data_IF_330596321122
#
_entry.id   IF_330596321122
#
_cell.length_a   1.000
_cell.length_b   1.000
_cell.length_c   1.000
_cell.angle_alpha   90.00
_cell.angle_beta   90.00
_cell.angle_gamma   90.00
#
_symmetry.space_group_name_H-M   'P 1'
#
loop_
_entity.id
_entity.type
_entity.pdbx_description
1 polymer ?
#
# COMPACT_ATOMS: atom_id res chain seq x y z
N UNK A 1 -44.98 43.57 27.94
CA UNK A 1 -45.68 42.72 26.92
C UNK A 1 -44.82 42.10 25.51
N UNK A 2 -44.92 43.66 24.44
CA UNK A 2 -44.52 43.32 23.30
C UNK A 2 -42.87 43.32 22.97
N UNK A 3 -41.72 43.78 24.11
CA UNK A 3 -40.66 43.16 23.67
C UNK A 3 -40.60 42.20 23.85
N UNK A 4 -40.99 41.27 25.17
CA UNK A 4 -40.59 39.55 25.11
C UNK A 4 -41.03 38.74 24.04
N UNK A 5 -42.17 39.53 23.40
CA UNK A 5 -42.56 38.80 22.01
C UNK A 5 -41.41 39.17 20.95
N UNK A 6 -40.89 39.63 20.71
CA UNK A 6 -39.51 40.37 19.91
C UNK A 6 -38.63 39.00 20.34
N UNK A 7 -37.71 39.21 21.62
CA UNK A 7 -36.74 38.42 21.81
C UNK A 7 -36.49 36.77 21.74
N UNK A 8 -38.27 36.37 22.14
CA UNK A 8 -38.82 35.20 21.64
C UNK A 8 -38.54 34.69 20.50
N UNK A 9 -39.17 35.89 19.15
CA UNK A 9 -39.11 35.33 17.73
C UNK A 9 -37.92 35.64 17.09
N UNK A 10 -36.66 36.53 17.61
CA UNK A 10 -35.30 36.37 17.27
C UNK A 10 -34.65 35.48 17.89
N UNK A 11 -34.97 34.92 19.19
CA UNK A 11 -34.26 33.50 19.58
C UNK A 11 -34.60 32.30 18.49
N UNK A 12 -35.61 32.32 18.13
CA UNK A 12 -36.51 31.28 17.27
C UNK A 12 -35.82 31.46 15.87
N UNK A 13 -35.58 32.25 15.13
CA UNK A 13 -34.55 32.52 14.10
C UNK A 13 -33.35 32.55 14.11
N UNK A 14 -32.33 33.03 15.04
CA UNK A 14 -31.12 31.78 15.24
C UNK A 14 -31.17 30.79 15.31
N UNK A 15 -32.40 30.19 16.13
CA UNK A 15 -32.19 28.65 16.29
C UNK A 15 -32.66 28.15 14.83
N UNK A 16 -33.56 28.56 13.83
CA UNK A 16 -33.55 28.09 12.50
C UNK A 16 -32.52 28.45 11.72
N UNK A 17 -31.65 29.47 11.72
CA UNK A 17 -30.28 29.85 10.76
C UNK A 17 -29.70 28.85 11.59
N UNK A 18 -29.21 28.46 12.53
CA UNK A 18 -28.09 27.42 13.09
C UNK A 18 -28.59 26.51 12.63
N UNK A 19 -30.01 25.64 12.67
CA UNK A 19 -30.05 24.16 11.88
C UNK A 19 -30.02 24.19 11.07
N UNK A 20 -30.18 25.47 9.54
CA UNK A 20 -30.12 25.00 8.77
C UNK A 20 -28.77 25.33 8.25
N UNK A 21 -27.80 25.92 8.62
CA UNK A 21 -26.12 26.24 8.73
C UNK A 21 -25.83 24.84 8.97
N UNK A 22 -26.48 24.14 10.01
CA UNK A 22 -26.08 23.10 10.09
C UNK A 22 -26.44 21.71 9.16
N UNK A 23 -27.46 21.71 8.82
CA UNK A 23 -28.16 20.94 7.73
C UNK A 23 -27.41 21.18 6.42
N UNK A 24 -26.60 22.15 5.99
CA UNK A 24 -26.13 22.67 5.01
C UNK A 24 -25.10 22.05 5.25
N UNK A 25 -24.02 22.06 6.40
CA UNK A 25 -22.66 21.43 6.61
C UNK A 25 -22.62 19.87 6.40
N UNK A 26 -24.04 19.19 7.45
CA UNK A 26 -24.03 17.86 6.95
C UNK A 26 -23.93 17.53 5.36
N UNK A 27 -24.92 18.15 4.69
CA UNK A 27 -25.39 17.54 3.68
C UNK A 27 -24.06 18.11 2.40
N UNK A 28 -23.29 19.40 3.10
CA UNK A 28 -21.94 19.28 2.24
C UNK A 28 -20.43 18.27 2.75
N UNK A 29 -20.69 17.61 3.91
CA UNK A 29 -20.16 16.56 4.34
C UNK A 29 -20.47 15.60 3.73
N UNK A 30 -21.70 15.40 3.42
CA UNK A 30 -22.09 13.85 2.87
C UNK A 30 -21.62 14.10 1.27
N UNK A 31 -21.80 15.54 0.74
CA UNK A 31 -21.55 15.43 -1.07
C UNK A 31 -19.57 15.25 -0.95
N UNK A 32 -19.23 15.79 -0.06
CA UNK A 32 -17.59 15.47 0.47
C UNK A 32 -17.06 14.42 0.47
N UNK A 33 -17.80 13.80 1.12
CA UNK A 33 -17.20 12.32 1.17
C UNK A 33 -17.79 11.25 0.07
N UNK A 34 -19.24 11.68 -0.54
CA UNK A 34 -19.43 11.43 -1.97
C UNK A 34 -18.13 11.40 -3.27
N UNK A 35 -17.41 12.72 -2.84
CA UNK A 35 -16.30 13.22 -3.79
C UNK A 35 -15.26 13.01 -3.54
N UNK A 36 -14.94 12.66 -2.03
CA UNK A 36 -14.00 11.92 -1.90
C UNK A 36 -14.13 10.51 -2.05
N UNK A 37 -14.93 9.78 -2.21
CA UNK A 37 -15.07 7.99 -2.47
C UNK A 37 -14.75 7.60 -3.29
N UNK A 38 -15.38 8.98 -4.72
CA UNK A 38 -15.32 8.82 -6.06
C UNK A 38 -13.49 9.08 -6.45
N UNK A 39 -13.10 10.08 -5.44
CA UNK A 39 -11.72 10.46 -6.15
C UNK A 39 -10.87 9.36 -5.20
N UNK A 40 -11.25 8.50 -4.38
CA UNK A 40 -10.51 7.70 -3.66
C UNK A 40 -10.71 6.35 -4.87
N UNK A 41 -12.09 6.78 -5.45
CA UNK A 41 -11.72 5.62 -6.25
C UNK A 41 -11.21 5.28 -7.95
N UNK A 42 -11.07 6.46 -8.33
CA UNK A 42 -9.97 6.91 -9.18
C UNK A 42 -8.51 6.58 -9.15
N UNK A 43 -8.38 7.16 -7.71
CA UNK A 43 -6.57 6.74 -7.28
C UNK A 43 -6.43 5.05 -7.13
N UNK A 44 -7.11 4.17 -6.22
CA UNK A 44 -6.92 2.83 -6.21
C UNK A 44 -6.89 2.20 -6.94
N UNK A 45 -8.25 2.42 -8.26
CA UNK A 45 -7.84 2.14 -9.33
C UNK A 45 -6.42 2.21 -10.03
N UNK A 46 -5.86 2.87 -9.84
CA UNK A 46 -4.75 3.41 -10.68
C UNK A 46 -3.07 3.00 -9.93
N UNK A 47 -2.91 2.76 -8.53
CA UNK A 47 -2.05 2.29 -8.20
C UNK A 47 -1.88 0.82 -7.31
N UNK A 48 -3.34 0.64 -6.95
CA UNK A 48 -2.68 -0.30 -5.79
C UNK A 48 -4.07 -1.36 -6.06
N UNK A 49 -5.00 -1.06 -6.58
CA UNK A 49 -5.90 -2.63 -6.45
C UNK A 49 -7.10 -2.49 -5.81
N UNK A 50 -6.94 -1.60 -4.48
CA UNK A 50 -7.84 -1.36 -3.30
C UNK A 50 -8.64 -0.52 -3.79
N UNK A 51 -9.70 -1.06 -4.48
CA UNK A 51 -11.04 -0.05 -4.63
C UNK A 51 -11.91 0.10 -3.12
N UNK A 52 -11.93 1.54 -2.51
CA UNK A 52 -12.61 1.56 -1.61
C UNK A 52 -14.61 1.14 -2.17
N UNK A 53 -14.89 0.42 -1.77
CA UNK A 53 -16.14 0.36 -2.04
C UNK A 53 -17.25 1.09 -0.95
N UNK A 54 -17.79 1.80 -1.35
CA UNK A 54 -19.22 2.35 -0.88
C UNK A 54 -19.27 1.19 0.50
N UNK A 55 -20.34 1.98 1.42
CA UNK A 55 -21.48 0.99 2.23
C UNK A 55 -21.85 -0.50 0.86
N UNK A 56 -21.26 -1.54 1.64
CA UNK A 56 -21.76 -2.81 0.91
C UNK A 56 -20.93 -3.51 1.11
N UNK A 57 -20.79 -4.93 0.14
CA UNK A 57 -19.87 -6.15 -0.06
C UNK A 57 -19.17 -5.88 -1.55
N UNK A 58 -17.76 -6.23 -1.94
CA UNK A 58 -17.20 -6.36 -2.94
C UNK A 58 -16.23 -7.07 -2.93
N UNK A 59 -15.71 -7.23 -3.95
CA UNK A 59 -14.34 -8.54 -4.48
C UNK A 59 -13.34 -8.03 -5.75
N UNK A 60 -12.13 -8.26 -4.81
CA UNK A 60 -11.61 -7.75 -6.37
C UNK A 60 -10.30 -9.28 -6.50
N UNK A 61 -10.22 -9.28 -7.80
CA UNK A 61 -9.17 -10.32 -8.42
C UNK A 61 -7.92 -9.66 -9.42
N UNK A 62 -7.19 -9.61 -8.87
CA UNK A 62 -5.96 -9.34 -9.52
C UNK A 62 -5.21 -11.07 -10.43
N UNK A 63 -4.62 -10.61 -11.51
CA UNK A 63 -3.70 -11.62 -11.87
C UNK A 63 -2.50 -10.81 -12.62
N UNK A 64 -1.50 -11.05 -12.13
CA UNK A 64 -0.41 -10.17 -12.73
C UNK A 64 1.05 -11.27 -13.25
N UNK A 65 1.54 -10.70 -14.22
CA UNK A 65 2.74 -11.57 -14.71
C UNK A 65 3.72 -10.62 -15.16
N UNK A 66 4.93 -11.04 -14.27
CA UNK A 66 6.13 -10.07 -14.05
C UNK A 66 7.11 -11.70 -15.21
N UNK A 67 7.68 -10.52 -16.05
CA UNK A 67 9.13 -11.43 -16.99
C UNK A 67 10.27 -10.43 -16.57
N UNK A 68 10.89 -10.90 -16.60
CA UNK A 68 12.79 -10.41 -16.40
C UNK A 68 13.46 -11.11 -17.58
N UNK A 69 14.62 -10.73 -18.17
CA UNK A 69 15.97 -11.04 -18.14
C UNK A 69 16.93 -10.34 -17.85
N UNK A 70 17.88 -11.15 -16.98
CA UNK A 70 19.05 -10.87 -16.78
C UNK A 70 20.36 -10.95 -17.40
N UNK A 71 21.87 -10.51 -16.61
CA UNK A 71 22.85 -10.97 -16.95
C UNK A 71 23.07 -12.17 -17.56
N UNK A 72 23.97 -12.98 -18.51
CA UNK A 72 24.46 -14.07 -18.95
C UNK A 72 23.21 -14.61 -19.16
N UNK A 73 21.59 -14.24 -19.72
CA UNK A 73 20.80 -14.82 -20.62
C UNK A 73 20.08 -15.15 -19.88
N UNK A 74 19.89 -15.33 -18.38
CA UNK A 74 19.12 -15.80 -17.40
C UNK A 74 17.47 -14.72 -17.53
N UNK A 75 16.48 -15.53 -17.64
CA UNK A 75 14.97 -15.18 -17.24
C UNK A 75 14.21 -15.70 -16.44
N UNK A 76 13.94 -15.02 -15.57
CA UNK A 76 12.83 -15.48 -14.77
C UNK A 76 11.18 -14.61 -15.01
N UNK A 77 10.33 -15.14 -14.19
CA UNK A 77 8.89 -14.78 -14.32
C UNK A 77 8.19 -14.93 -12.93
N UNK A 78 6.84 -14.32 -12.48
CA UNK A 78 6.75 -14.59 -11.67
C UNK A 78 4.81 -14.06 -11.93
N UNK A 79 3.75 -15.12 -11.83
CA UNK A 79 2.26 -14.95 -11.79
C UNK A 79 2.04 -14.57 -10.45
N UNK A 80 1.27 -13.71 -10.19
CA UNK A 80 0.55 -13.39 -8.68
C UNK A 80 -0.68 -13.24 -9.11
N UNK A 81 -1.98 -14.14 -8.38
CA UNK A 81 -2.78 -13.89 -8.26
C UNK A 81 -3.48 -13.71 -6.86
N UNK A 82 -3.93 -12.27 -7.12
CA UNK A 82 -4.61 -12.04 -5.86
C UNK A 82 -5.62 -12.00 -5.79
N UNK A 83 -6.33 -11.94 -4.68
CA UNK A 83 -7.69 -12.12 -4.59
C UNK A 83 -7.79 -11.12 -3.02
N UNK A 84 -9.04 -10.11 -3.09
CA UNK A 84 -9.42 -9.19 -1.59
C UNK A 84 -11.16 -9.49 -1.79
N UNK A 85 -11.63 -9.86 -0.20
CA UNK A 85 -12.92 -9.39 -0.34
C UNK A 85 -12.70 -8.18 0.68
N UNK A 86 -13.99 -7.44 0.52
CA UNK A 86 -14.47 -6.26 1.48
C UNK A 86 -15.60 -6.15 1.43
N UNK A 87 -15.82 -5.82 2.39
CA UNK A 87 -17.53 -5.62 2.89
C UNK A 87 -17.09 -4.82 4.37
N UNK A 88 -18.57 -3.43 3.62
CA UNK A 88 -18.52 -2.20 4.91
C UNK A 88 -20.21 -2.07 5.43
N UNK A 89 -20.27 -1.54 6.13
CA UNK A 89 -21.63 -1.45 6.84
C UNK A 89 -21.66 -0.65 8.30
N UNK A 90 -23.09 0.38 8.11
CA UNK A 90 -22.64 1.27 9.21
C UNK A 90 -21.34 1.76 9.40
N UNK A 91 -20.88 1.22 10.42
CA UNK A 91 -19.93 1.54 11.01
C UNK A 91 -18.40 0.69 11.29
N UNK A 92 -18.79 -0.25 10.29
CA UNK A 92 -17.87 -1.81 10.39
C UNK A 92 -17.67 -1.72 9.03
N UNK A 93 -16.09 -2.31 8.61
CA UNK A 93 -15.12 -2.56 7.64
C UNK A 93 -14.92 -3.54 8.18
N UNK A 94 -14.76 -4.72 6.96
CA UNK A 94 -13.55 -5.47 7.00
C UNK A 94 -13.59 -6.09 5.74
N UNK A 95 -11.67 -6.77 5.87
CA UNK A 95 -11.53 -7.05 4.57
C UNK A 95 -10.74 -8.26 5.23
N UNK A 96 -10.53 -9.11 3.56
CA UNK A 96 -9.80 -10.21 3.59
C UNK A 96 -8.93 -9.81 2.43
N UNK A 97 -7.58 -10.78 2.33
CA UNK A 97 -6.55 -10.73 1.00
C UNK A 97 -5.91 -11.75 1.38
N UNK A 98 -5.66 -12.46 0.08
CA UNK A 98 -4.25 -13.12 0.05
C UNK A 98 -4.11 -13.30 -1.71
N UNK A 99 -2.90 -14.12 -1.73
CA UNK A 99 -2.60 -14.15 -3.38
C UNK A 99 -2.08 -15.95 -3.57
N UNK A 100 -1.99 -16.44 -4.22
CA UNK A 100 -1.59 -17.24 -5.09
C UNK A 100 -0.16 -17.05 -6.09
N UNK A 101 1.29 -17.29 -6.00
CA UNK A 101 1.65 -17.29 -6.58
C UNK A 101 2.54 -18.10 -7.23
N UNK A 102 3.45 -17.99 -8.06
CA UNK A 102 4.12 -19.05 -9.15
C UNK A 102 5.51 -18.01 -9.85
N UNK A 103 6.60 -18.50 -9.13
CA UNK A 103 7.33 -18.12 -9.53
C UNK A 103 9.11 -18.58 -9.72
N UNK A 104 9.57 -18.05 -10.77
CA UNK A 104 11.13 -19.09 -11.06
C UNK A 104 11.86 -18.21 -11.63
N UNK A 105 13.61 -18.26 -11.05
CA UNK A 105 14.02 -17.02 -11.14
C UNK A 105 15.29 -17.20 -12.42
N UNK A 106 14.84 -18.70 -12.67
CA UNK A 106 16.05 -19.45 -13.71
C UNK A 106 17.20 -19.49 -13.40
N UNK A 107 17.00 -19.47 -11.96
CA UNK A 107 18.36 -20.61 -11.45
C UNK A 107 17.67 -22.44 -10.97
N UNK A 108 18.85 -22.86 -10.76
CA UNK A 108 18.48 -24.61 -9.90
C UNK A 108 17.71 -24.07 -8.53
N UNK A 109 16.48 -24.71 -8.43
CA UNK A 109 16.35 -24.48 -6.92
C UNK A 109 15.42 -23.16 -7.48
N UNK A 110 15.34 -21.89 -8.34
CA UNK A 110 14.65 -21.25 -8.00
C UNK A 110 13.14 -21.27 -8.49
N UNK A 111 12.77 -21.97 -7.80
CA UNK A 111 11.21 -21.91 -8.21
C UNK A 111 10.26 -21.78 -6.69
N UNK A 112 8.77 -21.23 -6.79
CA UNK A 112 8.16 -20.75 -5.44
C UNK A 112 7.61 -20.83 -6.11
N UNK A 113 6.37 -21.65 -5.24
CA UNK A 113 4.65 -21.46 -5.34
C UNK A 113 3.95 -21.89 -4.57
N UNK A 114 2.89 -21.04 -4.48
CA UNK A 114 1.98 -21.16 -3.33
C UNK A 114 1.16 -19.87 -2.59
N UNK A 115 0.05 -20.45 -1.84
CA UNK A 115 -0.37 -19.01 -1.17
C UNK A 115 0.38 -18.10 -0.57
N UNK A 116 0.26 -16.80 -0.25
CA UNK A 116 0.71 -15.97 0.41
C UNK A 116 0.27 -16.26 1.99
N UNK A 117 0.59 -15.16 2.82
CA UNK A 117 -0.01 -15.43 3.93
C UNK A 117 -1.68 -14.45 3.86
N UNK A 118 -2.63 -15.12 4.38
CA UNK A 118 -3.94 -14.27 4.82
C UNK A 118 -4.33 -13.25 5.66
N UNK A 119 -3.85 -11.50 5.17
CA UNK A 119 -4.81 -10.79 5.95
C UNK A 119 -6.15 -10.99 6.09
N UNK A 120 -6.07 -10.43 7.50
CA UNK A 120 -7.51 -10.07 7.52
C UNK A 120 -7.59 -9.11 8.55
N UNK A 121 -8.63 -7.68 7.97
CA UNK A 121 -8.30 -6.21 8.50
C UNK A 121 -9.71 -5.97 9.11
N UNK A 122 -10.28 -6.08 10.60
CA UNK A 122 -11.60 -5.39 10.38
C UNK A 122 -11.50 -4.18 11.58
N UNK A 123 -12.42 -2.96 11.50
CA UNK A 123 -12.41 -1.51 11.83
C UNK A 123 -13.56 -1.32 12.55
N UNK A 124 -13.70 -0.53 13.06
CA UNK A 124 -14.78 0.54 13.34
C UNK A 124 -14.74 1.67 13.69
N UNK A 125 -15.82 2.62 12.99
CA UNK A 125 -15.88 3.97 13.10
C UNK A 125 -16.35 4.71 13.71
N UNK A 126 -16.14 5.90 14.54
CA UNK A 126 -17.13 6.64 15.53
C UNK A 126 -17.06 7.99 14.93
N UNK A 127 -18.37 8.24 13.90
CA UNK A 127 -18.26 9.66 12.85
C UNK A 127 -18.32 10.82 14.65
N UNK A 128 -17.75 11.76 14.13
CA UNK A 128 -18.50 12.97 14.60
C UNK A 128 -18.33 14.21 13.53
N UNK A 129 -18.94 15.36 14.11
CA UNK A 129 -19.11 16.39 13.35
C UNK A 129 -17.79 16.74 12.34
N UNK A 130 -16.65 17.27 13.40
CA UNK A 130 -15.44 17.69 12.92
C UNK A 130 -14.21 16.74 12.60
N UNK A 131 -14.61 14.69 13.14
CA UNK A 131 -13.46 14.21 13.06
C UNK A 131 -14.38 12.64 13.44
N UNK A 132 -13.32 11.68 12.65
CA UNK A 132 -13.34 10.41 13.24
C UNK A 132 -12.85 9.83 13.86
N UNK A 133 -13.07 8.96 14.21
CA UNK A 133 -12.29 7.60 15.41
C UNK A 133 -12.26 6.65 14.67
N UNK A 134 -11.32 5.83 14.41
CA UNK A 134 -11.44 4.59 13.59
C UNK A 134 -10.68 3.23 14.51
N UNK A 135 -10.85 2.39 14.84
CA UNK A 135 -10.06 1.38 15.58
C UNK A 135 -10.17 0.31 15.16
N UNK A 136 -9.26 -0.84 15.14
CA UNK A 136 -9.49 -2.19 14.85
C UNK A 136 -8.38 -2.52 14.79
N UNK A 137 -8.48 -3.62 14.26
CA UNK A 137 -7.44 -4.55 14.10
C UNK A 137 -7.09 -5.73 12.98
N UNK A 138 -5.90 -5.72 12.59
CA UNK A 138 -5.06 -6.63 11.54
C UNK A 138 -4.84 -7.63 11.86
N UNK A 139 -4.99 -9.22 11.63
CA UNK A 139 -4.53 -10.66 11.76
C UNK A 139 -4.17 -11.07 10.57
N UNK A 140 -2.58 -11.42 10.26
CA UNK A 140 -1.70 -12.21 9.70
C UNK A 140 -1.76 -12.98 9.93
N UNK A 141 -2.47 -14.06 9.34
CA UNK A 141 -2.53 -15.51 9.04
C UNK A 141 -1.47 -16.79 8.34
N UNK A 142 -0.64 -17.31 9.15
CA UNK A 142 0.16 -17.94 8.23
C UNK A 142 -0.17 -19.32 7.37
N UNK A 143 -0.90 -18.72 6.09
CA UNK A 143 -1.45 -19.49 5.20
C UNK A 143 -0.34 -19.91 4.13
N UNK A 144 0.62 -19.03 3.96
CA UNK A 144 1.68 -18.95 3.15
C UNK A 144 2.98 -19.89 3.52
N UNK A 145 4.01 -20.28 3.30
CA UNK A 145 5.11 -20.53 3.51
C UNK A 145 6.08 -19.42 3.18
N UNK A 146 6.76 -19.83 4.89
CA UNK A 146 8.03 -18.61 4.92
C UNK A 146 9.24 -19.50 4.53
N UNK A 147 9.53 -20.85 4.36
CA UNK A 147 10.35 -21.43 3.67
C UNK A 147 10.54 -21.60 2.28
N UNK A 148 11.60 -20.30 2.18
CA UNK A 148 11.80 -20.23 0.49
C UNK A 148 13.60 -20.44 0.17
N UNK A 149 13.79 -21.00 -0.57
CA UNK A 149 14.88 -21.33 -1.29
C UNK A 149 15.96 -20.48 -1.49
N UNK A 150 17.23 -20.10 -1.21
CA UNK A 150 17.76 -18.40 -1.22
C UNK A 150 17.67 -18.11 -3.55
N UNK A 151 18.17 -19.13 -3.63
CA UNK A 151 18.05 -19.73 -5.51
C UNK A 151 16.10 -18.80 -6.02
N UNK A 152 15.09 -18.94 -5.18
CA UNK A 152 13.76 -18.79 -5.48
C UNK A 152 13.49 -17.42 -4.74
N UNK A 153 14.78 -16.61 -4.30
CA UNK A 153 14.32 -15.14 -4.18
C UNK A 153 14.31 -14.34 -5.38
N UNK A 154 13.43 -13.35 -5.51
CA UNK A 154 13.27 -12.71 -6.81
C UNK A 154 14.37 -11.35 -6.89
N UNK A 155 14.86 -11.04 -7.30
CA UNK A 155 15.57 -9.61 -7.52
C UNK A 155 14.74 -8.56 -7.12
N UNK A 156 15.18 -7.72 -6.53
CA UNK A 156 14.52 -6.78 -6.03
C UNK A 156 13.88 -5.59 -7.00
N UNK A 157 12.92 -5.13 -7.23
CA UNK A 157 12.19 -4.85 -7.79
C UNK A 157 12.07 -5.20 -9.26
N UNK A 158 11.51 -6.55 -9.38
CA UNK A 158 11.43 -7.11 -10.55
C UNK A 158 10.16 -7.80 -10.81
N UNK A 159 9.84 -8.25 -9.54
CA UNK A 159 8.19 -8.61 -9.06
C UNK A 159 7.68 -8.10 -7.98
N UNK A 160 6.68 -8.97 -7.51
CA UNK A 160 5.64 -8.11 -6.32
C UNK A 160 6.13 -9.03 -5.27
N UNK A 161 6.61 -10.25 -5.14
CA UNK A 161 6.71 -11.24 -3.87
C UNK A 161 7.67 -11.96 -3.89
N UNK A 162 8.98 -11.44 -2.70
CA UNK A 162 10.04 -12.28 -2.86
C UNK A 162 9.79 -13.69 -1.83
N UNK A 163 8.76 -13.68 -0.83
CA UNK A 163 8.52 -14.58 -0.25
C UNK A 163 6.52 -15.16 -0.14
N UNK A 164 6.30 -16.07 0.60
CA UNK A 164 5.04 -16.37 0.58
C UNK A 164 4.39 -15.80 2.11
N UNK A 165 5.23 -16.13 3.21
CA UNK A 165 4.46 -16.12 4.51
C UNK A 165 5.53 -15.55 5.12
N UNK A 166 5.37 -14.64 6.55
CA UNK A 166 6.03 -14.11 7.65
C UNK A 166 5.60 -14.39 9.07
N UNK A 167 4.72 -15.49 8.49
CA UNK A 167 3.96 -16.00 10.09
C UNK A 167 2.96 -15.43 10.25
N UNK A 168 2.48 -15.24 12.01
CA UNK A 168 1.43 -14.96 12.85
C UNK A 168 1.90 -13.40 13.57
N UNK A 169 0.20 -12.33 12.63
CA UNK A 169 1.01 -10.63 13.45
C UNK A 169 -0.03 -10.84 13.77
N UNK A 170 -0.55 -9.80 14.70
CA UNK A 170 -1.59 -9.07 14.89
C UNK A 170 -1.01 -7.57 15.36
N UNK A 171 -2.04 -6.94 14.93
CA UNK A 171 -1.27 -5.71 14.94
C UNK A 171 -2.92 -4.53 15.22
N UNK A 172 -3.14 -4.31 16.19
CA UNK A 172 -4.22 -3.22 16.58
C UNK A 172 -3.48 -1.79 15.99
N UNK A 173 -4.60 -1.28 15.52
CA UNK A 173 -4.50 0.44 14.91
C UNK A 173 -5.58 0.59 15.93
N UNK A 174 -5.46 2.54 15.55
CA UNK A 174 -6.26 3.59 15.94
C UNK A 174 -5.78 4.46 14.89
N UNK A 175 -6.98 5.22 14.26
CA UNK A 175 -6.78 6.09 13.06
C UNK A 175 -7.87 7.33 13.81
N UNK A 176 -7.83 8.97 13.59
CA UNK A 176 -8.20 9.98 13.27
C UNK A 176 -8.09 10.39 12.38
N UNK A 177 -9.07 11.13 11.68
CA UNK A 177 -9.64 11.45 10.81
C UNK A 177 -10.43 12.84 11.08
N UNK A 178 -9.37 13.96 10.68
CA UNK A 178 -9.98 15.71 11.03
C UNK A 178 -10.36 16.32 9.45
N UNK A 179 -11.55 16.21 9.78
CA UNK A 179 -12.00 17.38 8.31
C UNK A 179 -12.07 18.47 8.45
N UNK A 180 -10.85 19.09 8.05
CA UNK A 180 -10.52 20.62 8.36
C UNK A 180 -11.32 21.52 6.92
N UNK A 181 -12.13 20.95 6.23
CA UNK A 181 -12.95 21.62 5.09
C UNK A 181 -13.72 20.73 3.97
N UNK A 182 -15.40 20.89 3.41
CA UNK A 182 -15.48 20.00 2.49
C UNK A 182 -14.44 18.98 1.44
N UNK A 183 -12.97 19.56 1.45
CA UNK A 183 -12.45 19.14 0.71
C UNK A 183 -11.11 18.32 0.99
N UNK A 184 -10.95 18.81 2.24
CA UNK A 184 -9.81 18.86 2.87
C UNK A 184 -9.34 17.67 4.39
N UNK A 185 -8.76 16.46 4.61
CA UNK A 185 -9.12 16.38 5.65
C UNK A 185 -7.29 16.12 5.94
N UNK A 186 -6.99 14.91 7.11
CA UNK A 186 -5.72 15.43 7.60
C UNK A 186 -5.82 14.15 8.65
N UNK A 187 -5.23 13.08 8.60
CA UNK A 187 -5.13 11.41 9.14
C UNK A 187 -4.18 11.21 10.12
N UNK A 188 -4.20 11.15 10.86
CA UNK A 188 -3.29 10.46 12.09
C UNK A 188 -3.40 8.73 12.07
N UNK A 189 -2.28 8.24 11.97
CA UNK A 189 -2.75 6.32 12.35
C UNK A 189 -1.71 5.84 13.02
N UNK A 190 -1.87 4.97 14.16
CA UNK A 190 -0.83 4.74 14.94
C UNK A 190 -1.23 2.76 14.63
N UNK A 191 -0.05 2.25 15.10
CA UNK A 191 -0.15 0.88 14.90
C UNK A 191 0.66 0.11 15.50
N UNK A 192 0.77 -0.44 16.73
CA UNK A 192 1.79 -1.90 17.13
C UNK A 192 1.41 -2.99 16.38
N UNK A 193 2.22 -3.97 15.57
CA UNK A 193 2.16 -5.10 15.24
C UNK A 193 3.61 -6.26 16.42
N UNK A 194 2.26 -7.30 17.07
CA UNK A 194 2.84 -8.20 17.61
C UNK A 194 3.00 -9.37 16.83
N UNK A 195 4.28 -9.57 16.30
CA UNK A 195 5.15 -10.50 14.95
C UNK A 195 5.45 -11.39 15.83
N UNK A 196 5.03 -12.78 15.33
CA UNK A 196 4.92 -14.30 15.79
C UNK A 196 6.30 -14.69 14.97
N UNK A 197 6.68 -16.35 15.97
CA UNK A 197 7.86 -16.63 15.31
C UNK A 197 7.45 -17.25 14.20
N UNK A 198 8.22 -17.76 12.80
CA UNK A 198 8.23 -18.62 12.40
C UNK A 198 9.59 -19.62 11.47
N UNK A 199 9.11 -20.22 10.94
CA UNK A 199 10.78 -21.14 10.36
C UNK A 199 11.02 -20.58 8.77
N UNK A 200 12.31 -20.53 8.54
CA UNK A 200 13.01 -20.35 7.46
C UNK A 200 13.92 -21.14 7.38
N UNK A 201 14.33 -21.50 5.85
CA UNK A 201 14.84 -22.23 5.61
C UNK A 201 16.10 -21.44 5.25
N UNK A 202 17.63 -21.67 4.81
CA UNK A 202 18.59 -21.32 5.17
C UNK A 202 19.61 -22.66 4.02
N UNK A 203 19.93 -22.37 3.24
CA UNK A 203 20.64 -23.41 1.92
C UNK A 203 20.55 -25.11 2.41
N UNK A 204 19.34 -25.32 3.02
CA UNK A 204 18.77 -26.31 3.40
C UNK A 204 18.84 -26.45 5.16
N UNK A 205 19.11 -25.81 6.09
CA UNK A 205 19.19 -25.72 7.28
C UNK A 205 18.32 -24.93 7.91
N UNK A 206 17.14 -25.14 8.21
CA UNK A 206 15.63 -25.04 8.98
C UNK A 206 16.40 -23.89 10.11
N UNK A 207 16.10 -22.50 10.11
CA UNK A 207 15.87 -21.77 11.29
C UNK A 207 14.70 -21.39 11.99
N UNK A 208 14.79 -20.55 13.32
CA UNK A 208 13.29 -20.04 13.45
C UNK A 208 13.57 -18.82 13.60
N UNK A 209 13.23 -18.18 13.57
CA UNK A 209 12.84 -16.47 13.21
C UNK A 209 12.03 -16.21 14.01
N UNK A 210 12.67 -15.00 15.47
CA UNK A 210 11.63 -14.55 16.28
C UNK A 210 12.26 -13.09 15.67
N UNK A 211 10.99 -12.16 14.66
CA UNK A 211 10.96 -10.69 14.63
C UNK A 211 10.61 -9.86 15.78
N UNK A 212 11.43 -8.92 15.91
CA UNK A 212 10.62 -8.42 16.95
C UNK A 212 9.64 -7.15 16.43
N UNK A 213 8.72 -7.21 17.45
CA UNK A 213 7.55 -5.92 17.23
C UNK A 213 7.95 -4.60 16.88
N UNK A 214 6.94 -3.90 16.12
CA UNK A 214 6.91 -2.61 15.22
C UNK A 214 6.19 -1.78 15.56
N UNK A 215 6.20 -0.49 15.77
CA UNK A 215 5.60 0.50 16.12
C UNK A 215 5.05 1.50 14.54
N UNK A 216 4.11 1.79 14.63
CA UNK A 216 4.12 2.50 13.35
C UNK A 216 2.95 3.86 13.39
N UNK A 217 3.62 5.02 13.09
CA UNK A 217 3.02 5.64 12.93
C UNK A 217 2.77 6.66 11.42
N UNK A 218 1.72 7.05 10.40
CA UNK A 218 1.82 7.89 9.81
C UNK A 218 0.99 9.24 10.19
N UNK A 219 0.84 10.11 9.21
CA UNK A 219 0.60 10.99 8.92
C UNK A 219 0.06 11.69 7.71
N UNK A 220 -1.26 11.47 7.28
CA UNK A 220 -1.50 11.95 5.91
C UNK A 220 -2.73 13.22 6.18
N UNK A 221 -1.95 14.10 4.85
CA UNK A 221 -2.73 15.47 4.79
C UNK A 221 -3.27 14.97 3.00
N UNK A 222 -4.44 15.17 3.02
CA UNK A 222 -5.56 15.12 1.83
C UNK A 222 -6.20 16.17 1.27
N UNK A 223 -6.43 16.58 -0.21
CA UNK A 223 -6.95 17.37 -0.23
C UNK A 223 -7.66 17.17 -1.90
N UNK A 224 -9.02 17.12 -2.10
CA UNK A 224 -9.31 16.80 -3.18
C UNK A 224 -10.73 17.81 -3.78
N UNK A 225 -10.67 18.52 -4.90
CA UNK A 225 -11.70 19.40 -5.34
C UNK A 225 -11.70 19.12 -6.51
N UNK A 226 -13.11 19.73 -7.57
CA UNK A 226 -13.09 19.61 -8.78
C UNK A 226 -11.71 19.80 -9.94
N UNK A 227 -10.76 20.24 -9.63
CA UNK A 227 -9.36 20.60 -10.72
C UNK A 227 -8.44 19.55 -10.38
N UNK A 228 -8.20 19.58 -9.02
CA UNK A 228 -6.89 19.26 -8.16
C UNK A 228 -6.88 17.98 -7.06
N UNK A 229 -6.46 17.09 -7.11
CA UNK A 229 -6.14 16.06 -5.96
C UNK A 229 -4.88 15.59 -5.46
N UNK A 230 -4.45 16.32 -4.28
CA UNK A 230 -3.46 15.62 -3.69
C UNK A 230 -2.75 15.28 -2.38
N UNK A 231 -2.20 14.52 -2.25
CA UNK A 231 -1.96 13.55 -0.91
C UNK A 231 -0.70 13.45 -0.53
N UNK A 232 -0.32 14.44 0.93
CA UNK A 232 1.01 14.44 1.66
C UNK A 232 1.23 13.33 2.53
N UNK A 233 1.53 12.22 2.72
CA UNK A 233 1.27 11.28 3.67
C UNK A 233 3.17 11.01 4.23
N UNK A 234 3.16 11.01 5.41
CA UNK A 234 4.40 11.09 6.51
C UNK A 234 4.22 9.57 7.14
N UNK A 235 5.62 8.66 7.45
CA UNK A 235 5.42 7.21 8.31
C UNK A 235 6.62 7.50 8.88
N UNK A 236 6.46 6.90 9.83
CA UNK A 236 7.62 6.65 10.88
C UNK A 236 7.16 5.07 11.65
N UNK A 237 8.09 3.87 11.73
CA UNK A 237 8.21 2.62 11.72
C UNK A 237 9.43 2.93 13.12
N UNK A 238 9.20 2.37 14.29
CA UNK A 238 9.78 2.18 15.22
C UNK A 238 10.49 0.78 15.17
N UNK A 239 11.27 -0.38 15.04
CA UNK A 239 12.13 -1.74 15.19
C UNK A 239 12.81 -1.87 16.28
N UNK A 240 12.64 -1.61 17.29
CA UNK A 240 13.30 -0.98 18.85
C UNK A 240 13.07 -2.28 19.42
N UNK A 241 12.37 -3.35 19.15
CA UNK A 241 12.31 -4.73 19.51
C UNK A 241 13.43 -5.53 18.81
N UNK A 242 13.98 -6.73 19.75
CA UNK A 242 15.21 -7.41 19.20
C UNK A 242 14.70 -8.35 18.24
N UNK A 243 14.91 -9.01 17.23
CA UNK A 243 14.74 -10.04 16.26
C UNK A 243 15.75 -10.86 17.07
N UNK A 244 15.75 -12.24 16.76
CA UNK A 244 16.91 -13.67 16.58
C UNK A 244 16.46 -14.78 15.83
N UNK A 245 17.61 -14.95 15.49
CA UNK A 245 17.31 -16.49 14.57
C UNK A 245 17.81 -17.69 15.50
N UNK A 246 17.41 -18.92 15.30
CA UNK A 246 17.89 -19.82 16.40
C UNK A 246 17.41 -21.21 15.59
N UNK A 247 18.41 -22.21 16.41
CA UNK A 247 17.74 -23.60 15.12
C UNK A 247 19.36 -23.77 13.83
N UNK A 248 20.61 -22.85 13.71
CA UNK A 248 20.93 -22.47 13.28
C UNK A 248 22.12 -23.10 13.47
N UNK A 249 23.74 -23.34 12.28
CA UNK A 249 24.76 -22.88 13.18
C UNK A 249 25.15 -21.93 14.30
N UNK A 250 24.90 -21.11 13.92
CA UNK A 250 25.08 -19.59 14.59
C UNK A 250 23.95 -19.21 14.82
N UNK A 251 23.40 -19.35 15.80
CA UNK A 251 22.30 -18.52 16.29
C UNK A 251 22.62 -17.06 16.57
N UNK A 252 21.71 -16.13 16.69
CA UNK A 252 22.53 -14.27 16.64
C UNK A 252 21.25 -13.58 16.93
N UNK A 253 21.07 -12.43 17.64
CA UNK A 253 19.86 -11.65 17.74
C UNK A 253 20.30 -10.09 16.75
N UNK A 254 19.53 -9.61 15.70
CA UNK A 254 19.94 -8.60 15.95
C UNK A 254 18.77 -7.74 16.07
N UNK A 255 19.10 -6.21 16.28
CA UNK A 255 17.87 -5.02 16.18
C UNK A 255 18.03 -4.24 14.38
N UNK A 256 16.47 -4.35 13.91
CA UNK A 256 16.37 -3.47 12.60
C UNK A 256 16.63 -2.30 13.15
N UNK A 257 17.23 -1.40 12.19
CA UNK A 257 16.64 0.08 12.14
C UNK A 257 15.59 0.42 12.23
N UNK A 258 15.27 2.01 12.40
CA UNK A 258 14.22 2.52 12.52
C UNK A 258 13.82 2.83 10.87
N UNK A 259 12.71 3.17 10.56
CA UNK A 259 12.09 3.13 9.30
C UNK A 259 11.52 4.53 9.37
N UNK A 260 11.64 5.65 7.57
CA UNK A 260 11.33 6.90 7.49
C UNK A 260 10.88 6.68 6.53
N UNK A 261 9.65 7.67 6.09
CA UNK A 261 8.41 7.45 4.55
C UNK A 261 7.87 8.72 4.69
N UNK A 262 8.18 9.55 3.17
CA UNK A 262 7.11 10.28 3.16
C UNK A 262 7.02 9.50 1.45
N UNK A 263 5.61 10.28 1.18
CA UNK A 263 5.01 10.12 0.08
C UNK A 263 4.40 10.85 -0.31
N UNK A 264 4.15 11.43 -1.53
CA UNK A 264 3.04 12.67 -2.26
C UNK A 264 2.39 11.91 -3.51
N UNK A 265 1.42 12.51 -3.99
CA UNK A 265 0.74 12.20 -4.91
C UNK A 265 0.15 13.65 -5.39
N UNK A 266 -0.04 13.96 -6.92
CA UNK A 266 -0.50 14.74 -7.24
C UNK A 266 -1.25 14.58 -8.61
N UNK A 267 -2.75 15.46 -9.22
CA UNK A 267 -3.32 15.14 -9.79
C UNK A 267 -4.04 16.43 -10.09
N UNK A 268 -3.77 16.93 -11.26
CA UNK A 268 -4.68 18.22 -12.30
C UNK A 268 -5.36 17.99 -13.28
N UNK A 269 -6.49 18.01 -13.51
CA UNK A 269 -7.57 18.49 -14.83
C UNK A 269 -7.33 19.92 -15.35
N UNK A 270 -6.45 19.76 -16.89
CA UNK A 270 -6.91 20.97 -17.35
C UNK A 270 -7.88 21.10 -18.33
N UNK A 271 -8.39 19.73 -18.96
CA UNK A 271 -9.79 19.77 -19.49
C UNK A 271 -10.48 19.00 -18.86
N UNK A 272 -11.90 18.82 -19.10
CA UNK A 272 -12.48 17.58 -18.43
C UNK A 272 -12.53 16.45 -18.49
N UNK A 273 -11.43 16.37 -19.72
CA UNK A 273 -11.20 14.38 -20.13
C UNK A 273 -9.30 14.71 -19.51
N UNK A 274 -8.95 15.28 -19.65
CA UNK A 274 -7.72 15.11 -19.87
C UNK A 274 -7.00 15.63 -18.26
N UNK A 275 -6.25 15.01 -17.77
CA UNK A 275 -5.25 15.57 -16.33
C UNK A 275 -3.77 14.83 -16.70
N UNK A 276 -2.83 15.62 -16.01
CA UNK A 276 -1.90 14.68 -15.15
C UNK A 276 -1.25 14.82 -14.20
N UNK A 277 -0.67 13.72 -13.73
CA UNK A 277 -0.06 13.41 -12.18
C UNK A 277 1.23 13.18 -12.30
N UNK A 278 1.59 13.24 -10.80
CA UNK A 278 3.06 13.30 -10.56
C UNK A 278 2.56 12.66 -8.97
N UNK A 279 3.99 11.85 -8.73
CA UNK A 279 3.83 11.19 -7.43
C UNK A 279 5.57 10.59 -7.45
N UNK A 280 5.68 11.06 -5.59
CA UNK A 280 7.41 11.12 -5.06
C UNK A 280 6.87 9.96 -4.01
N UNK A 281 7.68 9.24 -3.61
CA UNK A 281 7.93 8.17 -2.39
C UNK A 281 9.31 8.38 -2.09
N UNK A 282 10.05 9.10 -1.02
CA UNK A 282 10.65 8.83 -0.48
C UNK A 282 10.64 8.02 0.45
N UNK A 283 11.73 6.31 0.92
CA UNK A 283 11.76 5.83 2.07
C UNK A 283 13.08 5.67 2.89
N UNK A 284 13.51 5.34 4.06
CA UNK A 284 14.74 5.26 4.95
C UNK A 284 14.30 4.05 5.43
N UNK A 285 15.24 2.95 5.46
CA UNK A 285 15.60 2.05 6.27
C UNK A 285 16.65 1.97 7.17
N UNK A 286 16.62 1.81 8.23
CA UNK A 286 17.67 2.30 9.39
C UNK A 286 18.07 0.82 9.21
N UNK A 287 19.87 0.73 9.16
CA UNK A 287 20.85 -0.19 9.30
C UNK A 287 20.46 -1.05 10.02
N UNK A 288 20.59 -2.27 10.06
CA UNK A 288 20.68 -3.66 10.79
C UNK A 288 22.04 -4.10 12.00
N UNK A 289 22.16 -3.85 13.19
CA UNK A 289 22.91 -3.60 14.06
C UNK A 289 22.76 -5.76 14.69
N UNK A 290 23.79 -5.90 14.47
CA UNK A 290 23.89 -7.71 15.09
C UNK A 290 24.97 -7.56 15.84
N UNK A 291 24.27 -8.54 17.29
CA UNK A 291 25.00 -8.71 18.60
C UNK A 291 25.75 -9.02 18.51
N UNK A 292 26.91 -10.22 17.18
CA UNK A 292 27.63 -11.27 16.93
C UNK A 292 28.65 -10.43 16.31
N UNK A 293 28.89 -8.99 16.73
CA UNK A 293 30.07 -8.47 15.82
C UNK A 293 29.72 -8.41 14.51
N UNK A 294 28.90 -8.64 13.53
CA UNK A 294 29.07 -8.61 11.96
C UNK A 294 28.83 -6.94 11.65
N UNK A 295 29.52 -6.74 10.78
CA UNK A 295 29.10 -5.59 10.39
C UNK A 295 27.56 -4.79 10.48
N UNK A 296 27.68 -3.37 11.10
CA UNK A 296 26.15 -3.08 11.07
C UNK A 296 25.66 -2.88 9.68
N UNK A 297 24.70 -3.16 8.90
CA UNK A 297 24.18 -2.89 7.63
C UNK A 297 23.79 -1.27 7.62
N UNK A 298 24.04 -0.45 6.09
CA UNK A 298 23.85 0.79 6.51
C UNK A 298 22.89 1.62 6.38
N UNK A 299 21.67 0.82 6.11
CA UNK A 299 20.47 0.76 5.58
C UNK A 299 20.23 1.00 4.07
N UNK A 300 19.23 1.73 3.93
CA UNK A 300 18.82 1.69 2.58
C UNK A 300 17.66 3.09 2.35
N UNK A 301 18.69 4.18 1.32
CA UNK A 301 17.45 4.78 1.04
C UNK A 301 16.87 4.77 -0.06
N UNK A 302 15.36 5.15 -0.50
CA UNK A 302 15.03 4.75 -1.78
C UNK A 302 14.31 5.53 -2.52
N UNK A 303 13.53 6.16 -3.28
CA UNK A 303 13.15 7.15 -4.25
C UNK A 303 12.52 6.97 -5.51
N UNK A 304 11.60 6.52 -5.23
CA UNK A 304 10.25 6.68 -6.30
C UNK A 304 9.71 7.58 -6.74
N UNK A 305 9.72 8.28 -8.28
CA UNK A 305 8.86 9.04 -8.47
C UNK A 305 8.48 8.85 -9.76
N UNK A 306 7.45 9.30 -10.37
CA UNK A 306 6.95 9.33 -12.35
C UNK A 306 6.04 10.46 -12.10
N UNK A 307 5.92 10.44 -13.82
CA UNK A 307 4.35 11.44 -13.62
C UNK A 307 3.80 10.57 -14.67
N UNK A 308 2.54 11.13 -15.27
CA UNK A 308 1.54 10.89 -15.87
C UNK A 308 0.80 11.53 -16.70
N UNK A 309 -0.14 10.89 -17.58
CA UNK A 309 -1.00 11.38 -18.59
C UNK A 309 -1.98 10.78 -18.62
N UNK A 310 -3.59 11.12 -17.87
CA UNK A 310 -4.77 10.29 -18.05
C UNK A 310 -5.54 11.35 -19.23
N UNK A 311 -6.35 10.27 -20.18
CA UNK A 311 -7.08 10.66 -21.41
C UNK A 311 -8.68 9.56 -20.73
N UNK A 312 -9.91 10.41 -20.09
CA UNK A 312 -10.91 10.38 -20.16
C UNK A 312 -12.01 10.10 -21.54
N UNK A 313 -12.23 9.05 -22.41
CA UNK A 313 -12.76 9.02 -23.23
C UNK A 313 -14.42 9.25 -22.86
N UNK A 314 -15.03 8.70 -21.83
CA UNK A 314 -16.06 9.01 -21.57
C UNK A 314 -16.20 8.84 -19.83
N UNK A 315 -17.54 8.68 -19.40
CA UNK A 315 -17.29 8.50 -18.02
C UNK A 315 -17.09 6.87 -17.38
N UNK A 316 -17.22 5.85 -18.67
CA UNK A 316 -16.69 4.73 -18.16
C UNK A 316 -15.71 4.11 -18.77
N UNK A 317 -14.57 4.75 -19.60
CA UNK A 317 -13.35 4.45 -20.01
C UNK A 317 -11.82 5.54 -19.73
N UNK A 318 -10.55 4.92 -19.37
CA UNK A 318 -10.02 5.80 -19.31
C UNK A 318 -8.38 5.47 -19.95
N UNK A 319 -7.85 6.04 -20.48
CA UNK A 319 -6.46 5.91 -20.79
C UNK A 319 -5.62 6.49 -20.07
N UNK A 320 -4.18 5.12 -19.03
CA UNK A 320 -3.60 5.88 -18.72
C UNK A 320 -2.02 5.73 -19.13
N UNK A 321 -1.07 6.69 -19.24
CA UNK A 321 0.26 6.16 -19.35
C UNK A 321 1.22 7.37 -18.73
N UNK A 322 2.16 6.33 -18.06
CA UNK A 322 3.33 6.69 -16.77
C UNK A 322 4.75 6.76 -17.36
N UNK A 323 5.22 7.25 -17.10
CA UNK A 323 6.72 7.39 -16.91
C UNK A 323 7.28 7.27 -15.40
N UNK A 324 8.00 5.84 -14.93
CA UNK A 324 8.29 5.80 -13.47
C UNK A 324 10.03 5.78 -13.65
N UNK A 325 10.66 6.53 -12.29
CA UNK A 325 12.07 5.61 -11.96
C UNK A 325 12.32 5.41 -10.25
N UNK A 326 12.95 4.70 -10.49
CA UNK A 326 13.35 3.78 -9.05
C UNK A 326 14.74 4.24 -8.93
N UNK A 327 15.33 5.12 -7.56
CA UNK A 327 16.91 5.02 -7.16
C UNK A 327 16.64 4.35 -5.93
N UNK A 328 17.30 3.88 -5.54
CA UNK A 328 17.60 2.83 -4.42
C UNK A 328 19.80 3.06 -4.04
N UNK A 329 20.09 3.62 -2.91
CA UNK A 329 20.89 3.33 -2.51
C UNK A 329 21.21 2.91 -1.11
N UNK A 330 22.80 2.34 -0.98
CA UNK A 330 22.65 1.67 0.22
C UNK A 330 22.72 0.34 0.15
N UNK A 331 23.30 -0.28 1.31
CA UNK A 331 23.15 -1.84 1.52
C UNK A 331 22.39 -2.31 2.75
N UNK A 332 21.22 -3.40 2.86
CA UNK A 332 20.68 -4.06 3.56
C UNK A 332 21.19 -5.45 3.49
N UNK A 333 21.35 -5.94 4.70
CA UNK A 333 22.11 -7.21 4.38
C UNK A 333 20.82 -8.12 4.98
N UNK A 334 19.80 -8.83 4.43
CA UNK A 334 18.89 -9.74 5.32
C UNK A 334 19.39 -10.55 5.75
N UNK A 335 19.40 -10.86 6.93
CA UNK A 335 20.27 -12.06 7.99
C UNK A 335 19.51 -13.54 7.48
N UNK A 336 17.94 -13.36 7.14
CA UNK A 336 17.51 -14.32 6.56
C UNK A 336 18.05 -14.99 5.21
N UNK A 337 18.52 -13.74 4.56
CA UNK A 337 18.37 -15.03 2.79
C UNK A 337 19.84 -14.67 2.58
N UNK A 338 20.67 -14.11 3.39
CA UNK A 338 21.97 -13.62 3.10
C UNK A 338 22.64 -12.97 1.99
N UNK A 339 21.22 -12.17 1.57
CA UNK A 339 21.46 -11.74 0.10
C UNK A 339 21.67 -9.88 0.78
N UNK A 340 22.63 -9.42 0.26
CA UNK A 340 22.44 -8.36 -0.06
C UNK A 340 21.52 -7.26 -0.57
N UNK A 341 20.14 -6.28 -0.07
CA UNK A 341 20.15 -5.59 -1.03
C UNK A 341 20.90 -4.58 -1.66
N UNK A 342 21.01 -4.90 -3.01
CA UNK A 342 21.97 -3.84 -3.39
C UNK A 342 21.29 -2.79 -4.22
N UNK A 343 22.40 -1.29 -4.36
CA UNK A 343 22.09 -0.22 -5.42
C UNK A 343 21.52 -0.41 -5.97
N UNK A 344 20.29 0.19 -6.56
CA UNK A 344 19.82 -0.12 -8.06
C UNK A 344 19.07 1.16 -8.61
N UNK A 345 19.21 1.24 -9.78
CA UNK A 345 17.76 2.08 -10.57
C UNK A 345 17.11 1.63 -11.61
N UNK A 346 15.95 1.88 -11.78
CA UNK A 346 14.66 1.33 -12.82
C UNK A 346 14.43 2.51 -13.05
N UNK A 347 14.44 2.42 -14.42
CA UNK A 347 13.30 3.14 -15.07
C UNK A 347 11.91 2.33 -15.89
N UNK A 348 11.01 2.60 -16.06
CA UNK A 348 10.09 2.07 -16.50
C UNK A 348 8.92 2.95 -17.22
N UNK A 349 8.30 2.31 -18.52
CA UNK A 349 7.08 3.03 -18.95
C UNK A 349 5.86 2.08 -18.81
N UNK A 350 4.88 2.71 -18.20
CA UNK A 350 3.71 1.89 -18.28
C UNK A 350 2.22 2.51 -19.17
N UNK A 351 1.32 1.68 -19.57
CA UNK A 351 0.25 1.91 -20.24
C UNK A 351 -0.70 1.03 -19.52
N UNK A 352 -1.87 1.88 -19.17
CA UNK A 352 -2.90 1.44 -18.94
C UNK A 352 -4.18 1.63 -19.02
N UNK A 353 -5.30 0.90 -18.90
CA UNK A 353 -6.40 1.28 -19.91
C UNK A 353 -8.10 0.64 -18.29
N UNK A 354 -8.50 1.82 -18.08
CA UNK A 354 -9.92 1.41 -17.05
C UNK A 354 -10.64 1.60 -17.59
N UNK A 355 -12.12 0.36 -17.71
CA UNK A 355 -12.99 0.16 -18.13
C UNK A 355 -14.03 -0.02 -17.04
N UNK A 356 -14.71 1.13 -16.43
CA UNK A 356 -16.54 0.69 -16.16
C UNK A 356 -17.53 0.00 -17.09
N UNK A 357 -17.48 -1.16 -16.87
CA UNK A 357 -18.56 -2.39 -18.02
C UNK A 357 -19.79 -1.91 -16.76
N UNK A 358 -20.04 -1.73 -16.13
CA UNK A 358 -21.54 -1.21 -15.36
C UNK A 358 -21.17 -0.97 -14.00
N UNK A 359 -22.29 -0.79 -13.42
CA UNK A 359 -22.09 0.66 -11.75
C UNK A 359 -21.77 -0.31 -10.80
N UNK A 360 -21.16 -1.94 -11.20
CA UNK A 360 -20.59 -2.77 -9.91
C UNK A 360 -19.43 -3.38 -10.74
N UNK A 361 -19.21 -3.60 -12.04
CA UNK A 361 -17.84 -4.07 -12.42
C UNK A 361 -16.78 -2.86 -12.93
N UNK A 362 -15.85 -3.27 -13.05
CA UNK A 362 -14.89 -2.60 -13.23
C UNK A 362 -13.93 -3.32 -13.38
N UNK A 363 -12.75 -3.29 -14.68
CA UNK A 363 -11.68 -4.10 -15.35
C UNK A 363 -10.77 -3.03 -15.37
N UNK A 364 -9.11 -3.42 -15.19
CA UNK A 364 -8.17 -2.58 -15.54
C UNK A 364 -6.97 -3.60 -16.14
N UNK A 365 -6.55 -2.87 -17.06
CA UNK A 365 -5.59 -3.39 -17.79
C UNK A 365 -3.54 -2.58 -17.67
N UNK A 366 -2.97 -2.98 -17.12
CA UNK A 366 -1.82 -2.38 -17.34
C UNK A 366 -0.72 -3.32 -17.63
N UNK A 367 0.18 -2.66 -18.85
CA UNK A 367 1.67 -2.95 -19.39
C UNK A 367 2.61 -2.05 -19.24
N UNK A 368 3.63 -2.77 -18.53
CA UNK A 368 5.02 -1.71 -18.01
C UNK A 368 6.20 -2.33 -18.71
N UNK A 369 6.98 -2.18 -18.99
CA UNK A 369 8.15 -2.56 -19.44
C UNK A 369 9.24 -1.42 -18.78
N UNK A 370 10.70 -2.09 -18.44
CA UNK A 370 11.37 -1.72 -17.56
C UNK A 370 12.48 -2.17 -17.77
N UNK A 371 13.69 -1.46 -17.41
CA UNK A 371 14.95 -1.58 -17.48
C UNK A 371 15.53 -1.05 -15.76
N UNK A 372 16.37 -2.22 -15.36
CA UNK A 372 17.03 -2.20 -14.37
C UNK A 372 18.41 -2.63 -14.14
N UNK A 373 18.87 -1.52 -13.48
CA UNK A 373 20.41 -1.96 -13.30
C UNK A 373 20.96 -1.69 -12.04
N UNK A 374 21.53 -2.75 -11.11
CA UNK A 374 21.91 -2.94 -10.01
C UNK A 374 23.13 -2.84 -9.73
N UNK A 375 23.86 -2.73 -8.43
CA UNK A 375 25.47 -2.62 -8.38
C UNK A 375 26.12 -3.96 -8.77
N UNK A 376 27.47 -4.05 -9.18
CA UNK A 376 27.63 -5.12 -10.47
C UNK A 376 27.61 -5.26 -11.19
N UNK A 377 27.20 -4.44 -12.19
CA UNK A 377 26.89 -4.36 -13.77
C UNK A 377 25.37 -5.27 -13.88
N UNK A 378 25.00 -5.63 -13.01
CA UNK A 378 23.71 -6.51 -13.33
C UNK A 378 22.60 -5.83 -13.60
N UNK A 379 22.23 -5.85 -15.11
CA UNK A 379 21.55 -5.33 -15.93
C UNK A 379 20.11 -6.24 -16.25
N UNK A 380 18.86 -5.96 -15.85
CA UNK A 380 17.80 -6.71 -16.61
C UNK A 380 16.79 -5.79 -16.94
N UNK A 381 16.23 -6.28 -18.43
CA UNK A 381 14.42 -6.29 -18.60
C UNK A 381 13.96 -6.37 -18.53
N UNK A 382 12.50 -5.73 -18.23
CA UNK A 382 11.58 -5.99 -17.46
C UNK A 382 10.10 -6.12 -18.62
N UNK A 383 9.38 -6.93 -18.31
CA UNK A 383 7.99 -6.29 -18.34
C UNK A 383 6.58 -7.01 -17.62
N UNK A 384 5.99 -6.45 -17.48
CA UNK A 384 4.36 -6.85 -16.41
C UNK A 384 3.58 -6.57 -17.24
N UNK A 385 2.05 -7.30 -17.23
CA UNK A 385 1.32 -7.36 -17.46
C UNK A 385 0.20 -7.29 -16.10
N UNK A 386 -0.66 -6.75 -15.82
CA UNK A 386 -1.83 -6.60 -14.97
C UNK A 386 -2.99 -6.51 -15.49
N UNK A 387 -3.80 -7.24 -14.74
CA UNK A 387 -5.33 -6.92 -14.85
C UNK A 387 -6.02 -7.54 -13.54
N UNK A 388 -6.91 -6.04 -13.75
CA UNK A 388 -7.49 -5.62 -12.24
C UNK A 388 -8.84 -6.11 -12.60
N UNK A 389 -9.59 -6.90 -12.07
CA UNK A 389 -11.58 -7.16 -11.90
C UNK A 389 -11.70 -6.50 -10.70
N UNK A 390 -12.95 -5.75 -10.52
CA UNK A 390 -13.51 -5.31 -9.58
C UNK A 390 -15.15 -5.68 -9.61
N UNK A 391 -15.84 -5.99 -8.41
CA UNK A 391 -17.15 -5.99 -8.70
C UNK A 391 -17.52 -5.76 -7.17
N UNK A 392 -18.93 -5.00 -7.25
CA UNK A 392 -19.32 -4.50 -6.15
C UNK A 392 -21.00 -5.83 -5.90
N UNK A 393 -21.17 -5.70 -4.84
CA UNK A 393 -22.82 -6.47 -4.49
C UNK A 393 -24.02 -5.97 -4.49
#
# INVERSE_FOLDING_TARGET
MAQNKQDVLDCIQDVKICTQERDEAITNRQQAVEDLEEAHKDEDLARFGLLHFGEGMGAQKSLEYYSWQGPEGRSGHQLYSGNSFYWSKNHYDFSLTNAYVISNTGLAGGEMSGLTDTSLTAMYTNKHPVYDVRYGLEVNLPTGSSRTNNNAVVPDYLARVSRLGEGWNFTPRLEVVRHLDKYTSMTWRGSYSFRGAYEEDYDGVTGNMHPGNQWTNELEYLHTDKKTHYMLKFQYTNNSDKSSISGTANDYSFTEGDGLGLRGYYRSWFTPKDSWGAYGAWTFDGGTAYDNGLAPGSGVHRLYYGAGYFHQFDSKRQLRLFANWLRADGESYDPLTRLTSASGRRFSVSLGYDWRMDDKNSLSLDMERGILRQQGDANYRSWGVMLNYNRSF
#
